data_IF_356202830912
#
_entry.id   IF_356202830912
#
_cell.length_a   1.000
_cell.length_b   1.000
_cell.length_c   1.000
_cell.angle_alpha   90.00
_cell.angle_beta   90.00
_cell.angle_gamma   90.00
#
_symmetry.space_group_name_H-M   'P 1'
#
loop_
_entity.id
_entity.type
_entity.pdbx_description
1 polymer ?
#
# COMPACT_ATOMS: atom_id res chain seq x y z
N UNK A 1 -40.95 -2.56 14.27
CA UNK A 1 -40.41 -1.06 14.12
C UNK A 1 -39.65 -0.44 15.08
N UNK A 2 -38.00 -1.02 15.33
CA UNK A 2 -37.54 -0.06 16.24
C UNK A 2 -36.70 1.36 15.61
N UNK A 3 -36.94 2.28 16.23
CA UNK A 3 -36.48 3.20 16.15
C UNK A 3 -34.87 3.17 16.11
N UNK A 4 -33.81 3.27 15.74
CA UNK A 4 -32.19 3.72 16.20
C UNK A 4 -32.33 5.43 16.48
N UNK A 5 -32.15 5.83 17.98
CA UNK A 5 -31.27 7.04 17.77
C UNK A 5 -29.83 7.17 17.97
N UNK A 6 -29.43 7.84 17.03
CA UNK A 6 -28.22 8.49 17.02
C UNK A 6 -27.69 9.33 17.71
N UNK A 7 -27.16 9.40 19.09
CA UNK A 7 -26.83 10.83 19.53
C UNK A 7 -25.43 11.04 18.52
N UNK A 8 -25.86 12.44 18.09
CA UNK A 8 -24.51 13.51 17.70
C UNK A 8 -24.01 14.35 18.61
N UNK A 9 -23.13 13.93 18.82
CA UNK A 9 -21.27 14.25 19.57
C UNK A 9 -20.57 15.66 18.30
N UNK A 10 -21.35 16.75 19.07
CA UNK A 10 -20.50 18.02 18.26
C UNK A 10 -19.52 18.30 19.40
N UNK A 11 -18.29 18.13 19.47
CA UNK A 11 -16.84 18.44 19.72
C UNK A 11 -16.70 20.00 19.13
N UNK A 12 -16.95 21.44 19.83
CA UNK A 12 -16.80 22.46 19.03
C UNK A 12 -14.76 22.90 19.68
N UNK A 13 -14.16 22.78 18.42
CA UNK A 13 -13.03 23.51 18.26
C UNK A 13 -12.85 25.07 18.16
N UNK A 14 -11.79 25.42 18.94
CA UNK A 14 -11.91 27.03 19.38
C UNK A 14 -10.64 26.68 18.81
N UNK A 15 -10.66 28.17 18.04
CA UNK A 15 -9.33 28.86 17.38
C UNK A 15 -8.55 29.34 18.37
N UNK A 16 -7.18 29.53 18.33
CA UNK A 16 -6.48 30.34 18.85
C UNK A 16 -5.23 30.73 18.26
N UNK A 17 -4.94 32.11 17.70
CA UNK A 17 -4.64 32.62 17.40
C UNK A 17 -3.60 33.74 17.62
N UNK A 18 -1.91 33.77 16.74
CA UNK A 18 -0.78 34.55 16.90
C UNK A 18 0.04 34.55 17.93
N UNK A 19 0.99 34.97 17.15
CA UNK A 19 2.25 35.77 17.68
C UNK A 19 3.45 35.42 17.46
N UNK A 20 3.46 36.22 15.94
CA UNK A 20 4.91 36.82 15.68
C UNK A 20 5.86 37.32 17.16
N UNK A 21 7.21 37.09 16.31
CA UNK A 21 8.20 38.17 16.92
C UNK A 21 9.42 37.95 16.08
N UNK A 22 9.55 38.76 15.50
CA UNK A 22 11.12 39.49 14.82
C UNK A 22 12.53 38.78 16.06
N UNK A 23 13.52 38.71 15.61
CA UNK A 23 14.59 39.84 16.59
C UNK A 23 15.56 39.23 15.71
N UNK A 24 16.50 40.18 14.89
CA UNK A 24 17.70 40.22 14.05
C UNK A 24 18.99 40.20 15.14
N UNK A 25 20.05 39.84 15.03
CA UNK A 25 21.24 40.68 15.50
C UNK A 25 22.27 39.67 14.69
N UNK A 26 22.80 40.36 14.06
CA UNK A 26 24.06 40.17 13.16
C UNK A 26 25.78 40.25 14.46
N UNK A 27 26.63 39.45 14.66
CA UNK A 27 27.76 39.83 14.74
C UNK A 27 28.77 39.09 13.95
N UNK A 28 30.13 39.51 13.31
CA UNK A 28 30.78 38.73 13.08
C UNK A 28 32.34 38.48 14.06
N UNK A 29 33.01 37.84 13.96
CA UNK A 29 34.35 37.62 14.40
C UNK A 29 35.54 36.84 13.36
N UNK A 30 36.34 37.69 13.49
CA UNK A 30 37.40 36.67 12.01
C UNK A 30 38.60 36.14 13.08
N UNK A 31 39.11 34.90 12.82
CA UNK A 31 40.68 34.80 12.68
C UNK A 31 41.29 33.97 14.18
N UNK A 32 41.27 32.41 13.96
CA UNK A 32 42.67 32.21 14.23
C UNK A 32 43.18 30.94 13.34
N UNK A 33 43.76 30.98 12.63
CA UNK A 33 44.17 29.71 11.56
C UNK A 33 45.51 28.97 12.16
N UNK A 34 44.90 27.86 12.84
CA UNK A 34 46.16 27.18 12.92
C UNK A 34 46.07 25.68 12.20
N UNK A 35 47.51 25.38 11.92
CA UNK A 35 47.59 23.96 11.04
C UNK A 35 47.82 22.91 11.64
N UNK A 36 46.71 22.17 12.05
CA UNK A 36 47.08 20.53 12.46
C UNK A 36 46.98 19.49 11.13
N UNK A 37 48.12 19.41 11.09
CA UNK A 37 48.12 17.87 10.27
C UNK A 37 47.34 16.69 9.89
N UNK A 38 46.85 16.40 8.57
CA UNK A 38 45.74 16.13 8.81
C UNK A 38 46.31 14.24 8.67
N UNK A 39 45.97 13.51 9.80
CA UNK A 39 46.21 12.21 9.64
C UNK A 39 44.08 12.11 9.23
N UNK A 40 44.45 11.44 8.07
CA UNK A 40 43.51 10.57 7.45
C UNK A 40 42.78 9.04 8.06
N UNK A 41 42.03 9.62 8.55
CA UNK A 41 41.59 8.28 8.95
C UNK A 41 41.61 7.04 7.79
N UNK A 42 41.98 6.00 7.76
CA UNK A 42 41.42 4.89 7.41
C UNK A 42 40.58 4.15 7.34
N UNK A 43 39.50 4.51 6.90
CA UNK A 43 38.23 3.90 6.95
C UNK A 43 38.27 2.62 6.07
N UNK A 44 38.81 1.52 7.79
CA UNK A 44 38.65 -0.06 7.24
C UNK A 44 37.06 -0.26 7.22
N UNK A 45 37.02 -0.82 5.88
CA UNK A 45 36.20 -1.51 5.62
C UNK A 45 35.88 -2.57 5.59
N UNK A 46 35.07 -3.04 6.45
CA UNK A 46 34.71 -4.75 7.46
C UNK A 46 34.96 -5.42 6.06
N UNK A 47 36.11 -6.19 5.20
CA UNK A 47 35.68 -7.03 4.15
C UNK A 47 35.84 -8.52 5.18
N UNK A 48 34.61 -8.50 5.29
CA UNK A 48 34.56 -9.84 6.10
C UNK A 48 34.69 -10.99 4.56
N UNK A 49 35.11 -11.87 4.93
CA UNK A 49 35.95 -12.98 4.24
C UNK A 49 34.85 -13.47 3.49
N UNK A 50 34.66 -13.71 2.50
CA UNK A 50 33.68 -14.01 1.35
C UNK A 50 34.17 -16.15 1.70
N UNK A 51 33.42 -16.66 2.70
CA UNK A 51 33.63 -18.13 2.85
C UNK A 51 33.09 -18.73 1.89
N UNK A 52 33.66 -19.23 0.96
CA UNK A 52 33.84 -20.13 0.04
C UNK A 52 32.70 -21.25 0.71
N UNK A 53 32.03 -21.56 1.24
CA UNK A 53 30.64 -22.39 1.61
C UNK A 53 29.78 -22.20 1.01
N UNK A 54 29.25 -23.15 0.36
CA UNK A 54 27.57 -23.25 -0.55
C UNK A 54 26.54 -22.17 0.15
N UNK A 55 26.17 -21.18 -0.66
CA UNK A 55 25.27 -20.38 0.24
C UNK A 55 24.08 -21.15 0.31
N UNK A 56 23.24 -21.43 1.73
CA UNK A 56 22.37 -22.08 2.28
C UNK A 56 20.98 -21.40 1.94
N UNK A 57 19.89 -21.91 1.96
CA UNK A 57 18.83 -21.38 1.50
C UNK A 57 18.20 -20.41 3.03
N UNK A 58 18.21 -21.21 4.08
CA UNK A 58 18.00 -20.92 5.94
C UNK A 58 18.93 -19.87 6.03
N UNK A 59 20.34 -19.34 5.64
CA UNK A 59 21.01 -18.70 5.87
C UNK A 59 20.55 -17.33 5.11
N UNK A 60 20.13 -17.42 3.91
CA UNK A 60 20.02 -16.49 3.30
C UNK A 60 18.10 -15.59 3.34
N UNK A 61 17.87 -17.10 3.96
CA UNK A 61 16.25 -16.61 4.63
C UNK A 61 16.18 -16.10 5.94
N UNK A 62 17.42 -16.10 6.97
CA UNK A 62 17.67 -15.48 7.71
C UNK A 62 18.29 -13.82 7.89
N UNK A 63 18.62 -13.70 7.01
CA UNK A 63 19.41 -12.43 6.62
C UNK A 63 17.98 -11.54 6.10
N UNK A 64 17.11 -12.03 5.46
CA UNK A 64 15.83 -11.72 5.07
C UNK A 64 14.92 -11.53 6.31
N UNK A 65 14.81 -11.92 7.14
CA UNK A 65 13.67 -12.54 8.42
C UNK A 65 14.22 -11.34 9.16
N UNK A 66 15.40 -11.03 9.59
CA UNK A 66 16.61 -9.82 10.33
C UNK A 66 16.36 -8.36 9.57
N UNK A 67 15.82 -8.66 8.55
CA UNK A 67 15.71 -7.49 7.43
C UNK A 67 16.84 -6.93 7.09
N UNK A 68 17.60 -7.48 7.18
CA UNK A 68 19.41 -7.55 6.31
C UNK A 68 19.21 -7.92 4.59
N UNK A 69 18.75 -6.69 3.73
CA UNK A 69 17.29 -7.10 2.64
C UNK A 69 18.73 -7.15 1.79
N UNK A 70 19.72 -5.93 1.21
CA UNK A 70 20.62 -6.09 0.96
C UNK A 70 21.70 -7.23 0.81
N UNK A 71 21.81 -7.73 2.22
CA UNK A 71 22.69 -8.81 2.42
C UNK A 71 21.71 -10.18 1.63
N UNK A 72 20.31 -10.19 1.72
CA UNK A 72 19.38 -11.30 1.16
C UNK A 72 19.55 -11.15 -0.13
N UNK A 73 19.33 -10.15 -0.59
CA UNK A 73 19.42 -10.01 -2.08
C UNK A 73 20.84 -11.03 -2.62
N UNK A 74 22.02 -10.25 -2.39
CA UNK A 74 23.49 -10.89 -2.66
C UNK A 74 23.43 -12.48 -2.05
N UNK A 75 22.61 -12.84 -0.92
CA UNK A 75 22.61 -14.48 -0.83
C UNK A 75 21.72 -15.65 -1.37
N UNK A 76 20.42 -14.93 -2.27
CA UNK A 76 19.53 -15.32 -3.12
C UNK A 76 19.75 -15.48 -4.28
N UNK A 77 20.70 -14.54 -5.09
CA UNK A 77 21.20 -14.28 -6.24
C UNK A 77 22.36 -15.54 -6.26
N UNK A 78 23.51 -15.48 -5.28
CA UNK A 78 23.92 -17.00 -5.37
C UNK A 78 23.66 -17.94 -5.32
N UNK A 79 22.30 -18.02 -4.45
CA UNK A 79 22.04 -19.35 -4.16
C UNK A 79 20.84 -20.06 -5.45
N UNK A 80 20.34 -19.05 -5.80
CA UNK A 80 19.52 -19.03 -7.10
C UNK A 80 20.27 -19.92 -8.22
N UNK A 81 21.49 -19.09 -8.29
CA UNK A 81 22.57 -19.20 -9.30
C UNK A 81 23.17 -20.88 -9.33
N UNK A 82 23.08 -21.50 -7.91
CA UNK A 82 23.28 -22.62 -7.83
C UNK A 82 22.32 -23.67 -7.69
N UNK A 83 21.12 -23.09 -7.83
CA UNK A 83 20.04 -23.75 -7.65
C UNK A 83 18.73 -23.66 -8.75
N UNK A 84 19.36 -23.75 -9.92
CA UNK A 84 18.48 -22.99 -11.18
C UNK A 84 16.79 -23.65 -10.87
N UNK A 85 16.48 -24.41 -10.18
CA UNK A 85 15.21 -24.95 -10.42
C UNK A 85 14.41 -24.75 -9.34
N UNK A 86 14.73 -24.03 -8.17
CA UNK A 86 14.06 -23.77 -6.75
C UNK A 86 13.59 -22.81 -7.07
N UNK A 87 11.98 -22.89 -6.89
CA UNK A 87 11.39 -21.78 -7.09
C UNK A 87 11.22 -21.05 -5.63
N UNK A 88 11.46 -21.80 -4.43
CA UNK A 88 11.80 -20.63 -3.52
C UNK A 88 12.39 -19.93 -3.74
N UNK A 89 13.75 -20.45 -3.96
CA UNK A 89 14.95 -19.54 -3.79
C UNK A 89 14.63 -18.17 -5.34
N UNK A 90 13.72 -18.21 -6.22
CA UNK A 90 13.37 -17.27 -7.04
C UNK A 90 12.44 -16.55 -6.10
N UNK A 91 11.51 -17.16 -5.92
CA UNK A 91 10.11 -16.02 -5.16
C UNK A 91 11.33 -14.68 -3.70
N UNK A 92 12.11 -16.17 -3.12
CA UNK A 92 12.76 -14.91 -2.06
C UNK A 92 13.97 -14.08 -2.38
N UNK A 93 14.38 -14.52 -3.82
CA UNK A 93 14.95 -13.39 -4.19
C UNK A 93 13.96 -12.13 -4.94
N UNK A 94 12.93 -12.27 -5.83
CA UNK A 94 12.09 -11.39 -5.75
C UNK A 94 11.74 -10.68 -4.20
N UNK A 95 11.33 -10.93 -3.72
CA UNK A 95 10.80 -10.67 -2.24
C UNK A 95 12.45 -9.50 -1.79
N UNK A 96 13.58 -9.86 -1.64
CA UNK A 96 14.99 -9.37 -1.24
C UNK A 96 14.84 -7.93 -2.40
N UNK A 97 14.72 -8.30 -3.77
CA UNK A 97 14.78 -7.09 -4.61
C UNK A 97 13.66 -6.20 -4.44
N UNK A 98 12.55 -6.27 -4.27
CA UNK A 98 11.44 -5.45 -4.02
C UNK A 98 11.52 -4.48 -2.60
N UNK A 99 12.32 -4.95 -1.33
CA UNK A 99 12.18 -4.63 -0.24
C UNK A 99 13.84 -3.65 -0.45
N UNK A 100 14.38 -3.74 -1.43
CA UNK A 100 15.81 -2.74 -1.37
C UNK A 100 15.36 -1.92 -2.80
N UNK A 101 14.05 -1.73 -2.90
CA UNK A 101 13.68 -1.21 -3.70
C UNK A 101 13.84 -1.52 -5.53
N UNK A 102 14.81 -2.56 -5.50
CA UNK A 102 14.89 -3.13 -7.15
C UNK A 102 13.98 -3.66 -7.47
N UNK A 103 12.52 -3.04 -7.99
CA UNK A 103 11.15 -3.12 -8.57
C UNK A 103 11.56 -4.18 -9.65
N UNK A 104 12.69 -3.70 -10.83
CA UNK A 104 12.76 -4.65 -12.06
C UNK A 104 13.47 -5.88 -11.65
N UNK A 105 14.28 -5.87 -10.56
CA UNK A 105 15.26 -7.33 -10.42
C UNK A 105 13.60 -8.19 -9.67
N UNK A 106 12.60 -7.40 -8.80
CA UNK A 106 11.97 -8.40 -8.48
C UNK A 106 10.82 -9.00 -9.63
N UNK A 107 9.99 -8.22 -10.25
CA UNK A 107 9.55 -8.76 -11.78
C UNK A 107 10.60 -9.85 -12.19
N UNK A 108 11.75 -9.82 -12.45
CA UNK A 108 12.39 -10.61 -13.01
C UNK A 108 12.23 -12.15 -11.96
N UNK A 109 13.02 -11.84 -10.73
CA UNK A 109 12.65 -12.88 -10.20
C UNK A 109 11.29 -14.00 -9.82
N UNK A 110 10.67 -13.26 -9.77
CA UNK A 110 9.07 -13.64 -9.74
C UNK A 110 8.58 -14.28 -11.17
N UNK A 111 9.08 -13.35 -12.45
CA UNK A 111 8.66 -14.43 -13.67
C UNK A 111 9.53 -15.62 -13.63
N UNK A 112 10.84 -15.54 -13.47
CA UNK A 112 11.95 -16.94 -13.01
C UNK A 112 11.04 -17.82 -12.18
N UNK A 113 10.61 -17.70 -11.18
CA UNK A 113 9.64 -18.32 -9.91
C UNK A 113 9.03 -19.01 -10.62
N UNK A 114 8.20 -18.15 -11.51
CA UNK A 114 6.45 -18.38 -12.32
C UNK A 114 7.00 -19.91 -13.64
N UNK A 115 8.18 -19.50 -14.01
CA UNK A 115 8.63 -20.43 -15.20
C UNK A 115 9.00 -21.78 -14.52
N UNK A 116 9.48 -21.84 -13.63
CA UNK A 116 9.83 -23.33 -12.90
C UNK A 116 8.15 -23.93 -11.79
N UNK A 117 7.24 -22.52 -11.54
CA UNK A 117 6.09 -23.20 -11.09
C UNK A 117 4.93 -22.52 -11.46
N UNK A 118 4.17 -22.62 -12.52
CA UNK A 118 3.42 -21.44 -13.55
C UNK A 118 1.90 -21.50 -12.37
N UNK A 119 2.30 -22.25 -11.51
CA UNK A 119 1.15 -22.34 -10.40
C UNK A 119 1.75 -21.81 -8.91
N UNK A 120 2.59 -21.54 -8.75
CA UNK A 120 3.28 -20.79 -7.85
C UNK A 120 2.26 -19.30 -7.47
N UNK A 121 1.23 -19.54 -6.57
CA UNK A 121 0.51 -18.20 -6.06
C UNK A 121 1.42 -17.17 -5.96
N UNK A 122 2.06 -17.60 -4.60
CA UNK A 122 3.04 -16.57 -3.82
C UNK A 122 3.56 -15.49 -4.97
N UNK A 123 4.13 -16.10 -5.95
CA UNK A 123 4.80 -15.31 -7.13
C UNK A 123 3.83 -14.53 -7.85
N UNK A 124 2.78 -14.83 -8.12
CA UNK A 124 1.77 -14.43 -9.10
C UNK A 124 1.22 -12.97 -8.70
N UNK A 125 1.10 -13.23 -6.91
CA UNK A 125 0.34 -12.32 -6.40
C UNK A 125 1.68 -11.18 -6.18
N UNK A 126 2.85 -11.72 -5.90
CA UNK A 126 3.60 -10.19 -5.68
C UNK A 126 4.42 -9.55 -6.76
N UNK A 127 4.23 -10.78 -8.35
CA UNK A 127 4.74 -9.67 -9.15
C UNK A 127 3.67 -8.40 -9.78
N UNK A 128 2.14 -9.24 -9.70
CA UNK A 128 0.96 -8.78 -9.84
C UNK A 128 1.62 -7.18 -8.92
N UNK A 129 1.71 -6.91 -7.59
CA UNK A 129 1.70 -5.95 -6.66
C UNK A 129 3.06 -5.36 -6.96
N UNK A 130 3.76 -5.41 -7.99
CA UNK A 130 5.31 -5.16 -8.14
C UNK A 130 4.64 -3.97 -9.76
N UNK A 131 4.22 -4.86 -10.44
CA UNK A 131 3.80 -4.18 -11.80
C UNK A 131 2.40 -3.33 -11.75
N UNK A 132 1.73 -3.74 -10.38
CA UNK A 132 0.85 -2.50 -10.18
C UNK A 132 1.51 -1.17 -9.50
N UNK A 133 2.66 -1.55 -8.80
CA UNK A 133 3.25 -0.33 -8.20
C UNK A 133 4.37 0.35 -9.41
N UNK A 134 4.49 -0.30 -10.40
CA UNK A 134 4.94 0.75 -11.44
C UNK A 134 4.09 1.22 -12.68
N UNK A 135 3.01 1.10 -12.31
CA UNK A 135 1.89 1.45 -13.16
C UNK A 135 1.60 0.52 -14.41
N UNK A 136 1.69 -0.67 -14.43
CA UNK A 136 1.69 -1.37 -15.45
C UNK A 136 0.80 -2.45 -15.18
N UNK A 137 0.03 -1.88 -14.96
CA UNK A 137 -2.10 -3.02 -15.01
C UNK A 137 -1.92 -3.56 -15.89
N UNK A 138 -1.69 -3.08 -17.10
CA UNK A 138 -2.17 -4.56 -18.02
C UNK A 138 -1.17 -5.92 -18.11
N UNK A 139 0.32 -5.71 -17.82
CA UNK A 139 0.87 -6.73 -17.68
C UNK A 139 0.64 -7.51 -16.37
N UNK A 140 0.03 -7.04 -15.43
CA UNK A 140 0.02 -7.47 -14.10
C UNK A 140 -1.69 -8.39 -14.26
N UNK A 141 -2.59 -7.81 -15.09
CA UNK A 141 -3.78 -8.88 -15.31
C UNK A 141 -3.83 -10.07 -15.32
N UNK A 142 -3.04 -10.75 -16.34
CA UNK A 142 -3.04 -12.11 -16.41
C UNK A 142 -2.43 -12.86 -15.19
N UNK A 143 -1.49 -12.78 -14.12
CA UNK A 143 -0.77 -12.68 -13.04
C UNK A 143 -2.07 -12.83 -12.14
N UNK A 144 -2.65 -11.52 -11.94
CA UNK A 144 -3.41 -11.82 -11.26
C UNK A 144 -5.52 -12.44 -11.49
N UNK A 145 -5.62 -12.55 -12.55
CA UNK A 145 -6.45 -13.70 -13.34
C UNK A 145 -6.10 -15.08 -13.05
N UNK A 146 -4.82 -15.68 -13.09
CA UNK A 146 -4.25 -17.09 -12.96
C UNK A 146 -3.83 -17.20 -10.88
N UNK A 147 -4.12 -16.08 -10.35
CA UNK A 147 -4.29 -16.15 -8.88
C UNK A 147 -5.51 -16.62 -8.78
N UNK A 148 -6.76 -16.15 -8.81
CA UNK A 148 -7.76 -16.39 -8.75
C UNK A 148 -8.85 -17.71 -9.45
N UNK A 149 -7.59 -17.67 -10.68
CA UNK A 149 -8.32 -19.52 -11.19
C UNK A 149 -7.49 -20.32 -10.48
N UNK A 150 -6.51 -20.45 -9.99
CA UNK A 150 -5.68 -21.77 -9.15
C UNK A 150 -6.67 -21.68 -7.74
N UNK A 151 -6.68 -20.13 -7.39
CA UNK A 151 -7.56 -20.17 -5.66
C UNK A 151 -8.48 -19.04 -5.78
N UNK A 152 -9.59 -19.66 -6.18
CA UNK A 152 -11.10 -19.12 -5.75
C UNK A 152 -11.55 -18.59 -5.03
N UNK A 153 -10.84 -18.94 -3.57
CA UNK A 153 -11.01 -18.45 -2.16
C UNK A 153 -10.10 -17.59 -2.08
N UNK A 154 -8.97 -16.30 -3.12
CA UNK A 154 -8.15 -15.76 -2.49
C UNK A 154 -8.86 -14.36 -2.50
N UNK A 155 -9.10 -14.27 -1.58
CA UNK A 155 -9.65 -12.66 -1.14
C UNK A 155 -8.38 -11.48 -1.69
N UNK A 156 -7.23 -12.13 -1.23
CA UNK A 156 -6.36 -10.79 -1.81
C UNK A 156 -5.80 -10.72 -2.96
N UNK A 157 -5.86 -12.20 -4.03
CA UNK A 157 -6.60 -12.14 -5.46
C UNK A 157 -7.42 -11.35 -6.26
N UNK A 158 -8.81 -11.40 -5.85
CA UNK A 158 -9.83 -10.58 -5.80
C UNK A 158 -9.64 -9.29 -5.75
N UNK A 159 -9.02 -9.09 -4.56
CA UNK A 159 -8.67 -7.45 -4.04
C UNK A 159 -7.29 -6.88 -5.24
N UNK A 160 -6.49 -7.35 -5.62
CA UNK A 160 -5.81 -7.20 -6.51
C UNK A 160 -6.28 -7.29 -7.87
N UNK A 161 -7.28 -8.12 -8.49
CA UNK A 161 -8.27 -8.07 -9.56
C UNK A 161 -8.86 -7.05 -9.24
N UNK A 162 -9.46 -6.44 -8.66
CA UNK A 162 -10.39 -5.74 -8.51
C UNK A 162 -9.56 -3.96 -8.85
N UNK A 163 -8.52 -4.06 -8.34
CA UNK A 163 -7.12 -3.01 -8.64
C UNK A 163 -6.77 -3.26 -9.93
N UNK A 164 -6.30 -3.71 -10.29
CA UNK A 164 -5.99 -3.85 -12.26
C UNK A 164 -7.49 -3.34 -12.72
N UNK A 165 -8.32 -4.08 -12.10
CA UNK A 165 -9.40 -3.31 -13.16
C UNK A 165 -9.73 -1.92 -13.34
N UNK A 166 -9.59 -1.30 -12.26
CA UNK A 166 -10.03 -0.06 -11.81
C UNK A 166 -8.80 1.17 -12.61
N UNK A 167 -7.53 0.53 -12.82
CA UNK A 167 -6.71 1.25 -13.59
C UNK A 167 -6.56 1.11 -14.86
N UNK A 168 -7.32 -0.41 -14.98
CA UNK A 168 -7.80 -0.41 -16.75
C UNK A 168 -8.55 0.50 -17.24
N UNK A 169 -9.92 1.17 -15.83
CA UNK A 169 -11.03 1.56 -16.51
C UNK A 169 -12.18 0.69 -16.40
N UNK A 170 -11.53 -0.45 -16.29
CA UNK A 170 -12.83 -1.71 -16.15
C UNK A 170 -13.77 -1.36 -14.88
N UNK A 171 -14.04 -0.26 -14.48
CA UNK A 171 -15.03 0.37 -13.25
C UNK A 171 -15.73 -1.38 -12.83
N UNK A 172 -16.89 -1.66 -13.79
CA UNK A 172 -17.55 -2.95 -13.95
C UNK A 172 -16.98 -4.15 -13.34
N UNK A 173 -15.63 -4.20 -13.49
CA UNK A 173 -15.27 -5.69 -13.56
C UNK A 173 -14.52 -5.19 -12.01
N UNK A 174 -14.14 -4.07 -11.41
CA UNK A 174 -13.54 -3.94 -10.67
C UNK A 174 -14.27 -3.89 -9.58
N UNK A 175 -15.70 -3.44 -9.68
CA UNK A 175 -16.88 -3.61 -8.29
C UNK A 175 -16.96 -4.80 -8.30
N UNK A 176 -17.07 -5.86 -9.19
CA UNK A 176 -17.53 -7.02 -8.96
C UNK A 176 -16.45 -7.96 -8.08
N UNK A 177 -15.07 -7.57 -8.71
CA UNK A 177 -13.77 -7.98 -7.84
C UNK A 177 -13.85 -7.90 -6.28
N UNK A 178 -14.21 -6.45 -6.32
CA UNK A 178 -13.69 -5.92 -4.23
C UNK A 178 -15.19 -6.35 -3.90
N UNK A 179 -16.47 -6.68 -4.40
CA UNK A 179 -17.23 -7.44 -3.80
C UNK A 179 -16.91 -8.74 -3.49
N UNK A 180 -16.47 -9.66 -4.77
CA UNK A 180 -16.13 -11.03 -4.01
C UNK A 180 -14.89 -11.26 -2.91
N UNK A 181 -14.26 -9.83 -3.19
CA UNK A 181 -13.28 -10.49 -1.96
C UNK A 181 -13.68 -9.92 -0.84
N UNK A 182 -14.84 -9.08 -0.54
CA UNK A 182 -15.54 -8.88 0.89
C UNK A 182 -15.85 -9.73 0.73
N UNK A 183 -17.01 -10.79 0.54
CA UNK A 183 -17.42 -11.71 0.36
C UNK A 183 -16.46 -12.69 1.10
N UNK A 184 -15.32 -12.87 0.63
CA UNK A 184 -14.58 -14.00 1.43
C UNK A 184 -13.78 -13.39 2.52
N UNK A 185 -13.89 -12.25 2.34
CA UNK A 185 -13.41 -11.99 4.11
C UNK A 185 -13.96 -10.16 4.60
N UNK A 186 -15.59 -10.61 5.16
CA UNK A 186 -16.28 -9.58 5.62
C UNK A 186 -15.29 -8.67 6.25
N UNK A 187 -14.00 -8.47 6.40
CA UNK A 187 -13.34 -7.46 7.29
C UNK A 187 -12.15 -6.91 6.69
N UNK A 188 -12.32 -7.27 5.27
CA UNK A 188 -10.80 -6.42 3.89
C UNK A 188 -11.42 -4.80 3.89
N UNK A 189 -11.40 -4.37 4.76
CA UNK A 189 -11.19 -2.67 5.28
C UNK A 189 -10.88 -2.28 3.57
N UNK A 190 -9.48 -2.68 3.18
CA UNK A 190 -8.85 -2.21 2.00
C UNK A 190 -9.76 -2.31 0.39
N UNK A 191 -10.39 -3.28 0.57
CA UNK A 191 -11.31 -3.90 -0.43
C UNK A 191 -12.32 -3.02 -0.53
N UNK A 192 -13.14 -2.87 0.72
CA UNK A 192 -14.27 -2.02 1.13
C UNK A 192 -13.79 -0.48 0.46
N UNK A 193 -12.69 0.21 1.20
CA UNK A 193 -12.03 1.42 0.44
C UNK A 193 -11.67 1.96 -0.85
N UNK A 194 -11.84 0.79 -1.60
CA UNK A 194 -11.24 0.54 -2.76
C UNK A 194 -12.65 0.58 -3.88
N UNK A 195 -13.24 -0.53 -3.09
CA UNK A 195 -14.69 -0.23 -3.80
C UNK A 195 -15.78 0.78 -4.10
N UNK A 196 -15.67 1.82 -2.96
CA UNK A 196 -15.93 3.30 -2.59
C UNK A 196 -15.21 4.19 -3.22
N UNK A 197 -13.97 4.36 -3.85
CA UNK A 197 -13.01 4.86 -4.80
C UNK A 197 -13.68 4.30 -6.05
N UNK A 198 -14.04 3.16 -6.37
CA UNK A 198 -14.47 3.62 -7.92
C UNK A 198 -16.05 3.96 -7.71
N UNK A 199 -16.91 3.65 -6.84
CA UNK A 199 -18.36 4.65 -6.70
C UNK A 199 -17.79 5.81 -7.19
N UNK A 200 -17.07 6.24 -5.70
CA UNK A 200 -16.61 7.78 -6.06
C UNK A 200 -16.11 8.75 -7.60
N UNK A 201 -15.14 7.28 -8.31
CA UNK A 201 -15.03 7.82 -9.84
C UNK A 201 -15.67 8.11 -10.60
N UNK A 202 -17.19 6.87 -10.39
CA UNK A 202 -18.22 7.01 -11.25
C UNK A 202 -19.10 8.08 -11.40
N UNK A 203 -19.07 8.56 -9.72
CA UNK A 203 -19.86 9.81 -9.02
C UNK A 203 -21.00 9.47 -8.44
N UNK A 204 -20.64 8.05 -8.20
CA UNK A 204 -21.84 7.07 -7.21
C UNK A 204 -21.81 7.69 -5.58
N UNK A 205 -21.88 8.33 -5.48
CA UNK A 205 -21.29 8.46 -4.28
C UNK A 205 -22.00 8.12 -2.96
N UNK A 206 -23.69 8.56 -3.09
CA UNK A 206 -24.25 7.59 -1.95
C UNK A 206 -23.72 6.19 -1.46
N UNK A 207 -23.21 5.24 -2.71
CA UNK A 207 -22.88 4.08 -3.03
C UNK A 207 -21.71 3.85 -2.37
N UNK A 208 -20.91 4.47 -2.28
CA UNK A 208 -19.53 4.73 -1.58
C UNK A 208 -19.48 4.75 -0.25
N UNK A 209 -20.56 5.32 0.26
CA UNK A 209 -20.77 5.97 1.93
C UNK A 209 -21.03 4.64 3.01
N UNK A 210 -21.53 3.40 2.66
CA UNK A 210 -21.65 2.24 3.57
C UNK A 210 -20.38 1.25 3.38
N UNK A 211 -19.72 1.06 2.06
CA UNK A 211 -18.39 0.78 2.38
C UNK A 211 -17.36 1.09 3.16
N UNK A 212 -17.01 2.92 3.28
CA UNK A 212 -15.89 3.38 3.85
C UNK A 212 -16.67 3.56 5.21
N UNK A 213 -17.97 3.56 5.73
CA UNK A 213 -18.08 3.19 7.03
C UNK A 213 -17.53 1.78 7.68
N UNK A 214 -17.73 1.19 7.00
CA UNK A 214 -17.43 -0.26 7.17
C UNK A 214 -16.27 -0.35 7.15
N UNK A 215 -15.51 0.25 6.65
CA UNK A 215 -14.05 -0.23 6.45
C UNK A 215 -12.86 0.69 7.82
N UNK A 216 -13.82 1.91 8.18
CA UNK A 216 -13.65 2.63 9.22
C UNK A 216 -14.31 1.99 10.62
N UNK A 217 -15.06 1.41 10.52
CA UNK A 217 -14.94 0.44 11.97
C UNK A 217 -14.43 -0.87 11.92
N UNK A 218 -13.92 -1.04 10.98
CA UNK A 218 -12.63 -2.31 10.95
C UNK A 218 -11.30 -1.76 11.28
N UNK A 219 -11.08 -0.72 10.82
CA UNK A 219 -9.51 0.13 10.93
C UNK A 219 -10.13 1.55 11.16
N UNK A 220 -10.62 2.39 12.04
CA UNK A 220 -10.09 3.55 12.34
C UNK A 220 -8.78 4.52 11.77
N UNK A 221 -7.45 4.09 11.88
CA UNK A 221 -6.66 4.55 11.67
C UNK A 221 -5.98 4.93 10.69
N UNK A 222 -6.98 4.33 9.51
CA UNK A 222 -6.26 4.60 8.37
C UNK A 222 -7.02 6.03 7.61
N UNK A 223 -6.25 6.84 7.26
CA UNK A 223 -6.58 8.19 6.73
C UNK A 223 -7.49 7.99 6.01
N UNK A 224 -6.82 7.43 4.77
CA UNK A 224 -7.56 7.18 3.38
C UNK A 224 -9.01 6.93 3.41
N UNK A 225 -9.03 5.97 4.85
CA UNK A 225 -10.78 5.86 4.47
C UNK A 225 -11.40 7.60 5.61
N UNK A 226 -11.32 8.21 5.85
CA UNK A 226 -12.04 8.87 6.24
C UNK A 226 -11.86 10.23 5.24
N UNK A 227 -10.73 9.99 4.73
CA UNK A 227 -10.98 10.96 3.67
C UNK A 227 -11.35 11.02 2.17
N UNK A 228 -11.85 9.52 2.12
CA UNK A 228 -12.95 9.26 0.68
C UNK A 228 -13.98 9.26 1.16
N UNK A 229 -14.37 9.53 2.56
CA UNK A 229 -16.04 9.40 3.14
C UNK A 229 -16.16 10.51 3.49
N UNK A 230 -15.37 11.66 3.37
CA UNK A 230 -15.26 13.18 3.84
C UNK A 230 -16.03 13.68 2.10
N UNK A 231 -14.97 13.19 1.28
CA UNK A 231 -15.26 13.40 -0.45
C UNK A 231 -16.47 13.29 -0.82
N UNK A 232 -16.66 11.62 -0.36
CA UNK A 232 -18.42 11.22 -1.08
C UNK A 232 -19.56 12.13 -0.29
N UNK A 233 -19.08 12.28 1.27
CA UNK A 233 -19.95 13.26 1.66
C UNK A 233 -20.25 14.38 1.44
N UNK A 234 -19.46 15.41 1.09
CA UNK A 234 -19.07 16.59 0.44
C UNK A 234 -19.68 16.65 -0.99
N UNK A 235 -19.74 15.50 -1.87
CA UNK A 235 -20.89 15.42 -2.81
C UNK A 235 -22.19 14.72 -2.83
N UNK A 236 -22.43 14.36 -1.99
CA UNK A 236 -23.74 13.85 -1.46
C UNK A 236 -25.03 14.82 -0.79
N UNK A 237 -24.07 15.74 -0.10
CA UNK A 237 -24.41 16.91 0.58
C UNK A 237 -25.17 18.05 -0.38
N UNK A 238 -26.17 17.43 -1.35
CA UNK A 238 -26.59 18.62 -1.89
C UNK A 238 -26.79 19.94 -1.65
N UNK A 239 -26.23 20.92 -1.17
CA UNK A 239 -26.40 22.07 -0.18
C UNK A 239 -28.05 22.55 -0.93
N UNK A 240 -28.38 22.25 -1.76
CA UNK A 240 -29.72 22.58 -1.73
C UNK A 240 -30.72 21.38 -1.11
N UNK A 241 -30.51 20.38 -1.07
CA UNK A 241 -31.10 19.88 -0.25
C UNK A 241 -30.73 20.04 1.74
N UNK A 242 -30.14 20.43 1.69
CA UNK A 242 -29.62 20.68 2.86
C UNK A 242 -30.09 22.34 3.32
N UNK A 243 -30.22 22.97 2.64
CA UNK A 243 -30.55 24.33 2.48
C UNK A 243 -32.62 23.78 2.81
N UNK A 244 -33.54 22.87 2.06
CA UNK A 244 -34.53 22.99 2.00
C UNK A 244 -34.83 22.35 3.15
N UNK A 245 -34.26 21.20 3.37
CA UNK A 245 -34.30 20.44 4.95
C UNK A 245 -34.39 21.97 5.95
N UNK A 246 -32.96 22.79 6.36
CA UNK A 246 -33.25 23.52 7.35
C UNK A 246 -34.22 24.49 7.34
N UNK A 247 -34.39 24.91 6.16
CA UNK A 247 -36.15 25.51 5.70
C UNK A 247 -37.09 25.27 6.30
N UNK A 248 -37.49 23.97 5.43
CA UNK A 248 -38.28 23.23 6.37
C UNK A 248 -38.49 23.15 7.82
N UNK A 249 -37.27 22.71 8.28
CA UNK A 249 -37.34 22.52 9.73
C UNK A 249 -37.41 23.57 10.84
N UNK A 250 -36.62 24.58 10.21
CA UNK A 250 -37.22 26.22 10.79
C UNK A 250 -38.37 26.64 10.88
N UNK A 251 -39.52 26.36 9.75
CA UNK A 251 -40.82 26.55 9.45
C UNK A 251 -41.90 25.88 11.00
N UNK A 252 -40.99 24.20 11.46
CA UNK A 252 -41.72 23.75 11.98
C UNK A 252 -41.45 24.11 13.56
N UNK A 253 -40.79 24.99 13.86
CA UNK A 253 -40.30 25.69 15.49
C UNK A 253 -41.42 26.98 15.26
N UNK A 254 -42.08 27.29 13.97
CA UNK A 254 -42.78 28.94 14.54
C UNK A 254 -44.03 28.33 14.79
#
# INVERSE_FOLDING_TARGET
>A
MRKLTIPCVIAALVAGACGDKHSQSSDANAAEVTTVSAETPSVSTPTSPITTGTVSFDGAQTAYTEKRYDEALRLFTSYTSEHPSNVWGFYMLGLSAWKTGDRDGAVRAFTQALEKDSTHVKSRLNLSRVLIEQGKAQEALPHVEGVVTVDSASNEGYRLLGRVKAELGDSSGAIKAFQRAIVLDGRDARSMNNLARVYIGQGRFEDALGPLARAIEIDSTVAAFHTNLGRALERTADRSRLAEAFVEQVKTWR
#
